data_IF_116033134665
#
_entry.id   IF_116033134665
#
_cell.length_a   1.000
_cell.length_b   1.000
_cell.length_c   1.000
_cell.angle_alpha   90.00
_cell.angle_beta   90.00
_cell.angle_gamma   90.00
#
_symmetry.space_group_name_H-M   'P 1'
#
loop_
_entity.id
_entity.type
_entity.pdbx_description
1 polymer ?
#
# COMPACT_ATOMS: atom_id res chain seq x y z
N UNK A 1 -16.47 -10.79 12.02
CA UNK A 1 -16.76 -11.50 10.65
C UNK A 1 -15.43 -10.87 10.41
N UNK A 2 -14.12 -11.54 9.70
CA UNK A 2 -13.21 -10.96 8.73
C UNK A 2 -13.53 -9.96 7.89
N UNK A 3 -13.01 -8.73 7.20
CA UNK A 3 -13.21 -8.16 6.22
C UNK A 3 -12.12 -8.49 5.54
N UNK A 4 -12.39 -9.47 4.50
CA UNK A 4 -11.34 -9.80 3.30
C UNK A 4 -11.45 -8.82 2.16
N UNK A 5 -9.75 -8.93 1.62
CA UNK A 5 -9.34 -8.11 0.68
C UNK A 5 -10.02 -8.56 -1.02
N UNK A 6 -11.03 -7.97 -1.42
CA UNK A 6 -11.44 -8.26 -3.13
C UNK A 6 -10.88 -7.70 -4.00
N UNK A 7 -10.06 -6.26 -4.04
CA UNK A 7 -9.13 -5.69 -5.20
C UNK A 7 -7.79 -5.28 -4.90
N UNK A 8 -7.38 -5.11 -5.40
CA UNK A 8 -5.71 -4.28 -5.59
C UNK A 8 -6.29 -3.19 -4.36
N UNK A 9 -5.53 -2.65 -3.01
CA UNK A 9 -5.56 -1.39 -3.10
C UNK A 9 -7.01 -1.61 -1.79
N UNK A 10 -7.61 -1.99 -1.22
CA UNK A 10 -8.71 -3.02 -0.99
C UNK A 10 -8.64 -2.84 0.31
N UNK A 11 -7.67 -3.89 1.13
CA UNK A 11 -7.02 -3.88 2.18
C UNK A 11 -5.38 -4.22 2.36
N UNK A 12 -4.38 -3.06 3.17
CA UNK A 12 -3.21 -3.07 2.86
C UNK A 12 -3.23 -3.33 4.64
N UNK A 13 -2.33 -4.25 5.10
CA UNK A 13 -1.98 -4.77 6.52
C UNK A 13 -0.65 -4.34 6.83
N UNK A 14 -0.20 -3.87 7.57
CA UNK A 14 1.36 -2.94 8.00
C UNK A 14 1.25 -3.89 9.37
N UNK A 15 2.80 -4.31 9.92
CA UNK A 15 2.68 -4.62 11.20
C UNK A 15 4.60 -4.26 11.37
N UNK A 16 4.98 -5.02 12.32
CA UNK A 16 6.83 -4.11 13.34
C UNK A 16 7.45 -5.56 13.46
N UNK A 17 8.45 -5.55 12.69
CA UNK A 17 9.52 -6.93 12.72
C UNK A 17 10.67 -6.59 13.39
N UNK A 18 11.13 -6.99 14.59
CA UNK A 18 12.16 -6.89 15.12
C UNK A 18 13.57 -7.61 14.71
N UNK A 19 15.16 -7.17 14.52
CA UNK A 19 15.99 -7.84 14.77
C UNK A 19 17.79 -7.17 15.09
N UNK A 20 18.53 -7.50 14.99
CA UNK A 20 19.44 -6.86 15.46
C UNK A 20 20.58 -6.70 14.31
N UNK A 21 21.59 -6.03 14.36
CA UNK A 21 22.74 -6.31 13.88
C UNK A 21 23.92 -6.87 14.55
N UNK A 22 24.85 -7.81 13.99
CA UNK A 22 25.93 -8.03 14.50
C UNK A 22 26.68 -7.75 15.70
N UNK A 23 26.86 -6.18 16.15
CA UNK A 23 26.84 -5.64 17.51
C UNK A 23 25.56 -5.67 18.12
N UNK A 24 24.65 -6.32 17.89
CA UNK A 24 23.15 -6.91 19.32
C UNK A 24 22.72 -5.16 18.77
N UNK A 25 23.18 -4.12 18.44
CA UNK A 25 21.98 -3.08 18.05
C UNK A 25 20.46 -3.53 17.42
N UNK A 26 19.39 -3.21 17.83
CA UNK A 26 18.35 -3.15 17.36
C UNK A 26 17.83 -2.79 16.17
N UNK A 27 17.53 -4.03 15.08
CA UNK A 27 16.85 -3.06 13.82
C UNK A 27 15.15 -3.29 14.04
N UNK A 28 14.00 -2.54 13.52
CA UNK A 28 13.02 -2.59 13.58
C UNK A 28 12.53 -2.49 11.92
N UNK A 29 11.86 -3.03 11.57
CA UNK A 29 11.34 -3.25 10.29
C UNK A 29 9.81 -2.33 10.06
N UNK A 30 9.56 -1.70 9.40
CA UNK A 30 7.91 -1.52 9.13
C UNK A 30 7.64 -2.60 7.82
N UNK A 31 6.82 -2.89 8.21
CA UNK A 31 6.52 -4.04 6.86
C UNK A 31 4.99 -3.73 6.67
N UNK A 32 4.47 -3.56 4.99
CA UNK A 32 3.09 -2.94 4.45
C UNK A 32 2.89 -4.15 3.50
N UNK A 33 2.08 -4.65 3.11
CA UNK A 33 1.70 -5.54 2.28
C UNK A 33 -0.21 -5.02 1.96
N UNK A 34 0.00 -5.64 0.59
CA UNK A 34 -1.85 -5.78 0.00
C UNK A 34 -2.30 -6.69 -0.03
N UNK A 35 -3.29 -7.29 0.81
CA UNK A 35 -4.00 -8.38 0.93
C UNK A 35 -4.10 -8.91 -0.01
N UNK A 36 -4.81 -8.39 -0.85
CA UNK A 36 -5.11 -9.05 -2.32
C UNK A 36 -3.93 -9.45 -2.74
N UNK A 37 -3.07 -8.97 -3.85
CA UNK A 37 -2.17 -9.40 -4.26
C UNK A 37 -1.07 -10.02 -4.07
N UNK A 38 -0.85 -9.77 -2.36
CA UNK A 38 0.14 -10.35 -1.93
C UNK A 38 1.78 -9.29 -2.07
N UNK A 39 1.72 -8.39 -2.52
CA UNK A 39 1.90 -7.93 -2.64
C UNK A 39 3.29 -6.70 -1.27
N UNK A 40 4.12 -6.99 -1.25
CA UNK A 40 5.10 -6.48 -0.04
C UNK A 40 5.67 -4.94 -0.82
N UNK A 41 4.40 -4.05 -0.52
CA UNK A 41 4.68 -2.81 -0.33
C UNK A 41 6.32 -2.43 0.07
N UNK A 42 6.15 -2.33 1.03
CA UNK A 42 7.33 -1.89 1.82
C UNK A 42 7.36 -2.92 2.69
N UNK A 43 9.39 -2.89 3.08
CA UNK A 43 9.95 -2.87 4.46
C UNK A 43 10.96 -2.03 4.71
N UNK A 44 10.35 -1.48 5.55
CA UNK A 44 11.37 0.03 5.39
C UNK A 44 12.05 -0.49 7.22
N UNK A 45 13.84 -0.35 7.32
CA UNK A 45 14.22 -0.28 7.45
C UNK A 45 14.86 0.66 8.83
N UNK A 46 14.48 0.28 10.04
CA UNK A 46 15.01 1.93 11.01
C UNK A 46 15.68 1.15 12.65
N UNK A 47 16.22 1.99 13.37
CA UNK A 47 16.23 1.95 14.24
C UNK A 47 15.24 1.90 15.57
N UNK A 48 14.51 2.81 15.27
CA UNK A 48 13.09 3.18 15.62
C UNK A 48 12.40 3.28 14.75
N UNK A 49 10.89 3.61 14.94
CA UNK A 49 9.80 4.57 14.36
C UNK A 49 9.09 5.12 15.21
N UNK A 50 9.15 6.86 14.92
CA UNK A 50 8.05 7.56 15.42
C UNK A 50 6.45 7.13 14.27
N UNK A 51 5.42 7.48 15.07
CA UNK A 51 3.91 8.17 14.48
C UNK A 51 4.48 8.85 12.75
N UNK A 52 5.39 9.79 13.24
CA UNK A 52 5.54 11.13 11.80
C UNK A 52 6.45 9.73 10.47
N UNK A 53 7.35 9.05 11.52
CA UNK A 53 8.04 8.15 9.87
C UNK A 53 7.08 7.14 9.55
N UNK A 54 6.54 6.53 10.62
CA UNK A 54 5.46 6.10 9.60
C UNK A 54 4.51 6.66 8.39
N UNK A 55 3.77 7.47 8.96
CA UNK A 55 2.93 8.45 7.90
C UNK A 55 3.84 8.64 7.08
N UNK A 56 5.13 9.01 7.09
CA UNK A 56 5.52 9.37 5.79
C UNK A 56 5.90 7.77 5.00
N UNK A 57 6.79 6.81 5.60
CA UNK A 57 6.19 6.01 4.70
C UNK A 57 5.00 5.47 3.88
N UNK A 58 3.93 6.03 4.64
CA UNK A 58 2.35 5.63 4.08
C UNK A 58 2.11 6.71 2.76
N UNK A 59 2.25 8.14 3.52
CA UNK A 59 2.74 8.74 2.27
C UNK A 59 3.23 8.84 1.09
N UNK A 60 4.29 8.45 1.23
CA UNK A 60 5.03 7.45 -0.27
C UNK A 60 4.63 6.64 -0.87
N UNK A 61 4.07 5.79 0.27
CA UNK A 61 3.02 4.50 -0.35
C UNK A 61 1.72 5.18 -1.36
N UNK A 62 1.24 6.01 -0.65
CA UNK A 62 -0.27 6.45 -1.44
C UNK A 62 -0.24 6.96 -2.52
N UNK A 63 0.81 7.77 -3.06
CA UNK A 63 1.84 8.29 -3.54
C UNK A 63 2.03 7.79 -4.80
N UNK A 64 2.75 6.70 -4.56
CA UNK A 64 3.21 5.81 -5.95
C UNK A 64 2.56 4.40 -6.29
N UNK A 65 1.57 4.10 -5.44
CA UNK A 65 0.83 2.91 -5.62
C UNK A 65 -0.79 3.06 -5.50
N UNK A 66 -1.35 4.16 -4.69
CA UNK A 66 -2.38 4.32 -4.73
C UNK A 66 -2.97 4.07 -2.91
N UNK A 67 -3.91 5.05 -3.20
CA UNK A 67 -4.33 5.51 -1.57
C UNK A 67 -5.29 3.78 -1.28
N UNK A 68 -5.04 3.14 0.09
CA UNK A 68 -6.17 1.73 0.21
C UNK A 68 -7.24 2.31 0.78
N UNK A 69 -8.24 1.60 0.44
CA UNK A 69 -9.82 2.09 1.12
C UNK A 69 -9.65 1.51 2.72
N UNK A 70 -8.64 0.40 3.03
CA UNK A 70 -8.46 0.20 4.58
C UNK A 70 -7.41 -0.17 4.74
N UNK A 71 -6.39 0.61 6.36
CA UNK A 71 -5.15 0.08 6.83
C UNK A 71 -5.59 -1.19 7.92
N UNK A 72 -5.20 -1.85 7.36
CA UNK A 72 -5.11 -3.35 8.82
C UNK A 72 -3.65 -2.65 9.74
N UNK A 73 -3.94 -3.04 10.80
CA UNK A 73 -2.75 -3.08 11.43
C UNK A 73 -3.53 -3.71 13.20
N UNK A 74 -2.36 -4.40 13.71
CA UNK A 74 -2.52 -4.73 15.57
C UNK A 74 -2.75 -3.30 16.51
N UNK A 75 -2.87 -3.48 17.27
CA UNK A 75 -3.15 -2.32 18.92
C UNK A 75 -1.83 -1.93 19.32
N UNK A 76 -0.67 -2.01 18.84
CA UNK A 76 0.61 -1.79 18.89
C UNK A 76 0.56 0.46 19.33
N UNK A 77 1.22 0.63 20.04
CA UNK A 77 0.94 1.91 20.30
C UNK A 77 0.94 3.04 19.24
N UNK A 78 2.33 2.71 18.39
CA UNK A 78 2.37 3.31 16.81
C UNK A 78 1.38 3.80 15.89
N UNK A 79 0.25 2.48 15.78
CA UNK A 79 -0.64 2.27 15.07
C UNK A 79 -1.93 3.36 15.47
N UNK A 80 -1.92 2.78 16.92
CA UNK A 80 -3.47 3.40 17.51
C UNK A 80 -2.53 5.05 17.69
N UNK A 81 -1.93 5.53 17.03
CA UNK A 81 -1.41 6.85 18.16
C UNK A 81 -2.61 7.79 17.31
N UNK A 82 -2.94 8.93 18.12
CA UNK A 82 -4.05 9.70 17.54
C UNK A 82 -3.40 10.39 16.23
N UNK A 83 -2.44 10.94 15.53
CA UNK A 83 -1.67 11.51 14.95
C UNK A 83 -1.66 10.20 13.47
N UNK A 84 -1.52 9.22 13.57
CA UNK A 84 -1.81 8.41 12.52
C UNK A 84 -2.86 8.32 12.26
N UNK A 85 -3.80 8.05 12.86
CA UNK A 85 -5.20 7.68 13.17
C UNK A 85 -6.40 9.09 12.38
N UNK A 86 -5.90 10.14 12.85
CA UNK A 86 -5.98 11.67 12.11
C UNK A 86 -5.89 11.40 11.06
N UNK A 87 -4.19 11.24 10.30
CA UNK A 87 -4.16 11.72 9.06
C UNK A 87 -4.45 10.34 8.32
N UNK A 88 -4.78 9.25 8.52
CA UNK A 88 -5.41 8.25 7.93
C UNK A 88 -6.85 8.42 7.69
N UNK A 89 -7.59 9.05 8.91
CA UNK A 89 -9.01 9.73 8.39
C UNK A 89 -9.34 10.53 7.78
N UNK A 90 -8.03 11.69 6.86
CA UNK A 90 -7.76 13.13 6.38
C UNK A 90 -7.48 12.51 4.69
N UNK A 91 -6.79 10.88 5.06
CA UNK A 91 -6.38 10.43 3.64
C UNK A 91 -8.22 10.03 3.34
N UNK A 92 -8.73 9.75 3.80
CA UNK A 92 -10.12 9.07 3.76
C UNK A 92 -9.61 6.89 3.84
N UNK A 93 -9.18 7.01 4.70
CA UNK A 93 -8.50 5.86 4.76
C UNK A 93 -9.24 5.48 6.16
N UNK A 94 -10.39 4.14 5.61
CA UNK A 94 -10.31 3.09 7.48
C UNK A 94 -9.67 2.44 7.91
N UNK A 95 -9.20 2.86 9.18
CA UNK A 95 -8.39 1.75 9.88
C UNK A 95 -9.29 0.19 10.43
N UNK A 96 -8.46 -0.50 10.28
CA UNK A 96 -9.38 -1.79 10.83
C UNK A 96 -8.25 -1.97 11.68
N UNK A 97 -8.75 -2.14 13.25
CA UNK A 97 -7.82 -2.59 13.93
C UNK A 97 -8.24 -4.10 14.72
N UNK A 98 -7.59 -5.11 14.82
CA UNK A 98 -8.07 -6.40 14.91
C UNK A 98 -8.30 -6.41 16.70
N UNK A 99 -9.36 -7.13 16.66
CA UNK A 99 -10.61 -7.33 17.88
C UNK A 99 -8.86 -7.68 18.81
N UNK A 100 -9.63 -8.27 20.39
CA UNK A 100 -8.76 -8.50 21.09
C UNK A 100 -9.13 -10.23 21.31
N UNK A 101 -8.36 -10.71 21.62
CA UNK A 101 -8.52 -12.02 21.27
C UNK A 101 -8.32 -12.85 19.76
N UNK A 102 -8.51 -11.90 18.52
CA UNK A 102 -8.43 -12.64 17.22
C UNK A 102 -7.68 -12.64 16.13
N UNK A 103 -6.36 -12.71 16.71
CA UNK A 103 -4.96 -12.84 15.67
C UNK A 103 -5.51 -13.35 14.32
N UNK A 104 -5.97 -14.26 14.24
CA UNK A 104 -6.44 -14.68 13.00
C UNK A 104 -6.71 -13.66 11.90
N UNK A 105 -6.97 -12.55 12.41
CA UNK A 105 -7.52 -11.29 11.51
C UNK A 105 -6.22 -10.63 10.93
N UNK A 106 -5.33 -11.13 11.30
CA UNK A 106 -4.04 -10.09 10.73
C UNK A 106 -3.08 -11.14 10.04
N UNK A 107 -4.09 -12.66 10.03
CA UNK A 107 -3.40 -13.80 9.36
C UNK A 107 -2.53 -13.47 7.88
N UNK A 108 -2.58 -12.43 7.11
CA UNK A 108 -1.81 -12.31 6.10
C UNK A 108 -0.37 -11.35 6.30
N UNK A 109 -0.40 -10.68 6.93
CA UNK A 109 1.13 -9.69 7.41
C UNK A 109 1.58 -10.85 8.35
N UNK A 110 1.09 -11.32 9.11
CA UNK A 110 1.92 -12.41 10.20
C UNK A 110 2.35 -13.64 9.52
N UNK A 111 1.88 -14.45 8.57
CA UNK A 111 2.54 -15.18 7.83
C UNK A 111 3.02 -14.78 6.35
N UNK A 112 3.78 -13.15 6.30
CA UNK A 112 4.88 -13.04 5.01
C UNK A 112 5.40 -12.50 6.54
N UNK A 113 5.46 -12.11 7.31
CA UNK A 113 6.51 -12.23 8.74
C UNK A 113 7.08 -13.17 9.38
N UNK A 114 6.43 -14.63 9.06
CA UNK A 114 6.60 -15.80 9.52
C UNK A 114 7.71 -16.44 8.12
N UNK A 115 7.68 -15.70 6.56
CA UNK A 115 8.37 -16.32 5.58
C UNK A 115 9.53 -15.49 5.68
N UNK A 116 9.42 -13.89 5.96
CA UNK A 116 10.29 -12.75 6.09
C UNK A 116 11.51 -13.55 6.91
N UNK A 117 10.88 -13.71 8.25
CA UNK A 117 11.84 -14.62 9.29
C UNK A 117 12.62 -15.99 8.72
N UNK A 118 12.08 -17.08 7.99
CA UNK A 118 12.31 -17.79 8.06
C UNK A 118 13.48 -18.14 6.39
N UNK A 119 13.00 -17.21 5.72
CA UNK A 119 13.77 -17.14 4.38
C UNK A 119 14.94 -15.93 4.61
N UNK A 120 14.82 -15.57 5.70
CA UNK A 120 16.01 -14.18 5.69
C UNK A 120 16.04 -13.76 6.95
N UNK A 121 15.79 -13.20 7.54
CA UNK A 121 16.11 -12.92 9.23
C UNK A 121 16.67 -13.87 10.06
N UNK A 122 16.47 -15.43 9.81
CA UNK A 122 16.89 -16.31 10.63
C UNK A 122 18.22 -17.12 10.03
N UNK A 123 18.64 -16.08 8.94
CA UNK A 123 19.84 -16.83 8.33
C UNK A 123 21.02 -15.90 8.01
N UNK A 124 20.62 -14.76 7.69
CA UNK A 124 21.44 -13.67 7.68
C UNK A 124 21.71 -13.34 9.40
N UNK A 125 23.00 -12.73 9.33
CA UNK A 125 23.94 -11.82 10.53
C UNK A 125 24.25 -10.67 10.17
N UNK A 126 23.53 -9.00 9.93
CA UNK A 126 23.78 -8.39 9.64
C UNK A 126 24.83 -7.21 10.32
N UNK A 127 26.34 -7.31 9.15
CA UNK A 127 27.14 -6.43 9.95
C UNK A 127 26.83 -5.26 10.01
N UNK A 128 26.61 -4.05 9.23
CA UNK A 128 25.93 -3.00 9.85
C UNK A 128 24.51 -2.44 8.85
N UNK A 129 24.07 -1.30 9.47
CA UNK A 129 22.77 -1.05 9.18
C UNK A 129 22.55 -1.26 7.72
N UNK A 130 23.39 -0.64 7.04
CA UNK A 130 23.34 -0.23 5.31
C UNK A 130 22.99 -1.71 4.86
N UNK A 131 24.05 -2.64 5.20
CA UNK A 131 23.53 -3.76 5.01
C UNK A 131 22.14 -5.16 5.02
N UNK A 132 21.69 -4.35 6.40
CA UNK A 132 20.57 -4.98 6.64
C UNK A 132 19.29 -4.49 5.41
N UNK A 133 19.44 -2.81 5.36
CA UNK A 133 18.99 -1.90 4.18
C UNK A 133 18.98 -2.82 2.95
N UNK A 134 19.65 -3.24 2.95
CA UNK A 134 20.23 -3.71 1.14
C UNK A 134 19.92 -4.98 0.63
N UNK A 135 19.98 -5.48 2.12
CA UNK A 135 20.14 -6.90 1.96
C UNK A 135 18.40 -7.11 1.85
N UNK A 136 17.28 -6.47 2.75
CA UNK A 136 16.27 -6.49 3.22
C UNK A 136 15.18 -6.42 2.24
N UNK A 137 15.81 -5.06 1.34
CA UNK A 137 14.85 -4.31 0.18
C UNK A 137 15.51 -5.29 -0.93
N UNK A 138 16.33 -6.33 -1.77
CA UNK A 138 16.71 -7.36 -2.19
C UNK A 138 15.79 -8.74 -1.65
N UNK A 139 15.66 -8.92 -0.91
CA UNK A 139 14.65 -9.76 -0.72
C UNK A 139 13.14 -9.43 -0.89
N UNK A 140 12.83 -8.53 -0.61
CA UNK A 140 11.44 -7.59 -0.65
C UNK A 140 11.30 -8.01 -2.46
N UNK A 141 12.71 -7.73 -3.22
CA UNK A 141 12.06 -7.23 -4.57
C UNK A 141 12.09 -8.88 -5.21
N UNK A 142 12.90 -9.68 -4.76
CA UNK A 142 13.09 -11.04 -5.14
C UNK A 142 11.44 -11.24 -4.69
N UNK A 143 10.75 -11.99 -3.36
CA UNK A 143 9.37 -12.16 -3.02
C UNK A 143 8.42 -11.43 -4.08
N UNK A 144 8.38 -10.18 -4.11
CA UNK A 144 7.82 -10.08 -5.27
C UNK A 144 7.80 -9.94 -7.01
N UNK A 145 8.77 -10.47 -7.43
CA UNK A 145 9.41 -10.30 -9.14
C UNK A 145 9.44 -12.16 -8.96
N UNK A 146 9.89 -12.99 -7.77
CA UNK A 146 10.42 -14.52 -8.31
C UNK A 146 9.19 -15.60 -7.63
N UNK A 147 8.83 -14.98 -6.20
CA UNK A 147 8.51 -15.65 -5.62
C UNK A 147 7.01 -16.31 -5.55
N UNK A 148 6.45 -17.50 -6.43
CA UNK A 148 4.97 -18.23 -6.63
C UNK A 148 4.13 -17.99 -5.89
N UNK A 149 2.99 -17.44 -5.62
CA UNK A 149 1.53 -17.83 -4.85
C UNK A 149 1.03 -18.99 -5.16
N UNK A 150 0.43 -20.04 -4.64
CA UNK A 150 -0.56 -20.59 -5.08
C UNK A 150 -2.10 -20.11 -4.91
N UNK A 151 -2.27 -19.12 -3.75
CA UNK A 151 -3.02 -18.35 -3.59
C UNK A 151 -3.25 -17.24 -4.74
N UNK A 152 -2.71 -17.18 -5.49
CA UNK A 152 -2.89 -16.81 -6.55
C UNK A 152 -2.38 -17.36 -8.09
N UNK A 153 -2.55 -18.25 -8.21
CA UNK A 153 -2.93 -18.83 -9.18
C UNK A 153 -1.33 -19.10 -9.96
N UNK A 154 -0.77 -19.65 -9.06
CA UNK A 154 0.77 -19.66 -9.78
C UNK A 154 1.51 -18.36 -10.10
N UNK A 155 0.61 -17.49 -9.63
CA UNK A 155 2.02 -16.17 -10.18
C UNK A 155 2.51 -15.35 -8.61
N UNK A 156 3.39 -14.60 -9.76
CA UNK A 156 4.41 -13.46 -8.42
C UNK A 156 3.36 -12.63 -8.02
N UNK A 157 3.74 -11.94 -6.68
CA UNK A 157 2.68 -11.20 -6.88
C UNK A 157 2.48 -9.88 -7.41
N UNK A 158 3.88 -9.36 -8.05
CA UNK A 158 4.00 -8.41 -8.75
C UNK A 158 2.76 -8.46 -9.88
N UNK A 159 3.17 -9.71 -10.65
CA UNK A 159 2.71 -10.43 -11.97
C UNK A 159 1.18 -10.44 -11.98
N UNK A 160 0.59 -10.71 -10.55
CA UNK A 160 -0.70 -10.95 -10.20
C UNK A 160 -1.14 -9.00 -9.80
N UNK A 161 -0.68 -8.43 -9.27
CA UNK A 161 -1.00 -7.18 -9.08
C UNK A 161 -0.98 -6.07 -10.62
N UNK A 162 -0.13 -6.50 -11.44
CA UNK A 162 0.14 -5.69 -12.74
C UNK A 162 -1.26 -6.39 -13.53
N UNK A 163 -1.62 -7.59 -13.46
CA UNK A 163 -2.81 -7.76 -14.29
C UNK A 163 -4.43 -7.28 -13.37
N UNK A 164 -4.05 -6.58 -12.33
CA UNK A 164 -5.59 -6.08 -11.42
C UNK A 164 -5.81 -4.67 -12.31
N UNK A 165 -7.29 -5.08 -12.71
CA UNK A 165 -7.82 -3.38 -12.93
C UNK A 165 -8.37 -3.18 -11.99
N UNK A 166 -8.14 -1.50 -11.64
CA UNK A 166 -8.64 -0.64 -10.32
C UNK A 166 -9.94 -0.39 -10.67
N UNK A 167 -10.93 -0.79 -9.60
CA UNK A 167 -12.65 -0.30 -9.89
C UNK A 167 -12.50 0.86 -10.30
N UNK A 168 -13.89 1.24 -11.59
CA UNK A 168 -13.69 2.21 -12.21
C UNK A 168 -14.09 3.84 -11.15
N UNK A 169 -14.10 3.64 -9.73
CA UNK A 169 -14.71 4.59 -8.95
C UNK A 169 -12.82 5.60 -8.74
N UNK A 170 -11.92 4.49 -9.30
CA UNK A 170 -10.62 5.16 -8.59
C UNK A 170 -10.09 5.63 -9.68
N UNK A 171 -10.89 5.93 -11.04
CA UNK A 171 -10.16 6.80 -12.23
C UNK A 171 -10.38 8.29 -11.68
N UNK A 172 -9.62 9.32 -11.77
CA UNK A 172 -10.60 10.78 -11.89
C UNK A 172 -10.90 11.00 -13.08
N UNK A 173 -12.11 11.38 -12.98
CA UNK A 173 -12.57 11.78 -14.09
C UNK A 173 -12.07 12.90 -14.90
N UNK A 174 -11.92 13.17 -15.84
CA UNK A 174 -11.31 14.45 -16.72
C UNK A 174 -12.54 15.39 -16.33
N UNK A 175 -11.94 16.43 -16.29
CA UNK A 175 -13.07 17.76 -15.95
C UNK A 175 -13.88 17.91 -17.35
N UNK A 176 -15.40 17.77 -17.12
CA UNK A 176 -16.18 18.06 -17.97
C UNK A 176 -16.04 19.76 -18.75
N UNK A 177 -15.35 19.50 -19.50
CA UNK A 177 -15.37 20.35 -20.53
C UNK A 177 -16.65 21.51 -20.85
N UNK A 178 -17.14 22.60 -20.66
CA UNK A 178 -18.01 23.36 -20.31
C UNK A 178 -18.08 23.41 -21.94
N UNK A 179 -19.30 22.89 -22.99
CA UNK A 179 -19.83 23.48 -23.72
C UNK A 179 -19.66 24.68 -24.29
N UNK A 180 -18.65 25.43 -25.27
CA UNK A 180 -19.11 26.34 -25.36
C UNK A 180 -19.98 26.97 -26.36
N UNK A 181 -21.11 27.23 -25.52
CA UNK A 181 -22.24 27.72 -26.38
C UNK A 181 -21.78 29.15 -27.23
N UNK A 182 -21.45 28.85 -28.73
CA UNK A 182 -21.01 30.08 -29.25
C UNK A 182 -22.36 30.95 -30.20
N UNK A 183 -22.30 32.06 -29.69
CA UNK A 183 -23.61 33.12 -30.02
C UNK A 183 -23.28 34.02 -30.88
N UNK A 184 -22.95 32.96 -32.65
CA UNK A 184 -23.46 34.04 -33.85
C UNK A 184 -23.33 33.69 -34.95
N UNK A 185 -24.70 33.10 -34.46
CA UNK A 185 -25.37 32.97 -36.58
C UNK A 185 -26.40 34.38 -36.56
N UNK A 186 -25.75 35.60 -37.21
CA UNK A 186 -25.52 36.25 -37.47
C UNK A 186 -26.70 36.20 -39.17
N UNK A 187 -28.05 36.15 -38.86
CA UNK A 187 -28.76 36.28 -40.23
C UNK A 187 -28.67 37.39 -41.08
N UNK A 188 -28.31 36.81 -42.43
CA UNK A 188 -28.38 37.90 -43.57
C UNK A 188 -29.97 37.95 -44.43
N UNK A 189 -30.02 39.53 -44.63
CA UNK A 189 -31.26 39.15 -44.96
C UNK A 189 -31.31 39.24 -46.46
N UNK A 190 -32.41 38.82 -46.52
CA UNK A 190 -32.54 38.36 -48.51
C UNK A 190 -32.71 40.13 -49.56
N UNK A 191 -31.82 39.54 -50.40
CA UNK A 191 -31.89 40.53 -51.94
C UNK A 191 -33.38 40.06 -52.67
N UNK A 192 -33.84 40.80 -53.07
CA UNK A 192 -35.32 40.87 -54.05
C UNK A 192 -34.44 41.17 -54.80
N UNK A 193 -35.02 40.82 -55.87
CA UNK A 193 -34.60 40.89 -57.60
C UNK A 193 -35.80 40.74 -58.69
N UNK A 194 -36.45 41.89 -58.14
CA UNK A 194 -37.46 41.57 -59.58
C UNK A 194 -37.22 42.29 -60.60
N UNK A 195 -37.18 41.81 -61.79
CA UNK A 195 -37.44 41.87 -63.59
C UNK A 195 -38.11 41.19 -64.13
#
# INVERSE_FOLDING_TARGET
MRHRARYKNHVWSYDFVTDRTEDGRQLRLLVVIDEYTRECLAIEVGRSFTAQDVIGVLQYLFAVRGTPEHLRSDNGPEFVSKVVCRWLAEADVKTLFIAKGSPWENGYVESFNGTLRDELLNREIFLSFEEACWVIDRWRLDYNHHRIHSSLDYQTPAAYAAGCVLPASATPQPPEHSRITNPNSLTQPGAKTGG
#
